data_IF_733582194658
#
_entry.id   IF_733582194658
#
_cell.length_a   1.000
_cell.length_b   1.000
_cell.length_c   1.000
_cell.angle_alpha   90.00
_cell.angle_beta   90.00
_cell.angle_gamma   90.00
#
_symmetry.space_group_name_H-M   'P 1'
#
loop_
_entity.id
_entity.type
_entity.pdbx_description
1 polymer ?
#
# COMPACT_ATOMS: atom_id res chain seq x y z
N UNK A 1 15.99 13.60 22.28
CA UNK A 1 15.15 12.62 22.98
C UNK A 1 16.03 11.21 22.84
N UNK A 2 15.60 10.47 23.92
CA UNK A 2 16.42 9.76 24.34
C UNK A 2 15.44 8.44 23.97
N UNK A 3 15.85 7.11 22.90
CA UNK A 3 15.23 5.92 22.65
C UNK A 3 15.98 5.17 22.71
N UNK A 4 16.11 4.20 23.53
CA UNK A 4 16.51 2.78 23.60
C UNK A 4 16.25 1.92 22.28
N UNK A 5 16.65 1.89 20.92
CA UNK A 5 16.87 0.53 19.92
C UNK A 5 17.41 -0.61 20.48
N UNK A 6 16.55 -1.73 20.03
CA UNK A 6 17.52 -2.76 20.48
C UNK A 6 18.58 -3.59 19.55
N UNK A 7 19.33 -4.62 19.98
CA UNK A 7 20.62 -4.49 18.75
C UNK A 7 20.51 -4.60 17.63
N UNK A 8 19.71 -5.40 17.24
CA UNK A 8 19.17 -5.68 16.00
C UNK A 8 18.44 -4.58 14.98
N UNK A 9 17.31 -3.80 15.64
CA UNK A 9 17.01 -2.58 15.09
C UNK A 9 18.32 -1.78 15.20
N UNK A 10 18.99 -1.16 15.71
CA UNK A 10 20.33 -0.89 15.84
C UNK A 10 21.41 -1.37 14.68
N UNK A 11 21.40 -2.21 14.16
CA UNK A 11 22.00 -2.89 13.35
C UNK A 11 21.53 -2.59 12.14
N UNK A 12 19.77 -2.90 11.73
CA UNK A 12 19.20 -2.36 10.95
C UNK A 12 19.52 -1.59 9.98
N UNK A 13 19.10 -0.24 11.02
CA UNK A 13 18.80 0.86 10.55
C UNK A 13 20.60 1.80 10.43
N UNK A 14 21.75 1.09 10.72
CA UNK A 14 22.65 1.47 10.26
C UNK A 14 23.16 0.87 8.77
N UNK A 15 22.62 -0.25 8.82
CA UNK A 15 22.49 -0.97 6.98
C UNK A 15 22.09 -0.04 6.37
N UNK A 16 20.49 0.62 6.86
CA UNK A 16 19.91 1.46 5.91
C UNK A 16 20.63 2.46 5.51
N UNK A 17 21.26 3.34 6.77
CA UNK A 17 21.87 4.13 6.72
C UNK A 17 23.14 4.35 5.47
N UNK A 18 23.95 3.13 5.30
CA UNK A 18 24.99 2.81 4.75
C UNK A 18 24.55 2.66 3.23
N UNK A 19 23.51 1.82 3.12
CA UNK A 19 23.22 1.76 2.02
C UNK A 19 22.59 3.05 0.93
N UNK A 20 22.25 4.00 1.55
CA UNK A 20 21.75 5.30 1.06
C UNK A 20 20.43 5.46 0.99
N UNK A 21 19.23 4.42 1.57
CA UNK A 21 17.94 4.91 2.10
C UNK A 21 17.49 5.97 2.72
N UNK A 22 18.52 6.80 4.24
CA UNK A 22 18.16 7.38 4.68
C UNK A 22 19.53 8.00 4.99
N UNK A 23 19.45 9.52 5.24
CA UNK A 23 20.77 10.49 5.84
C UNK A 23 21.06 9.91 6.84
N UNK A 24 20.62 9.73 8.04
CA UNK A 24 20.68 9.14 9.33
C UNK A 24 19.64 8.07 10.18
N UNK A 25 20.01 7.79 11.44
CA UNK A 25 19.21 6.51 12.25
C UNK A 25 18.22 7.38 12.67
N UNK A 26 18.77 8.98 13.00
CA UNK A 26 17.06 9.68 13.54
C UNK A 26 16.12 9.91 12.25
N UNK A 27 17.02 10.21 10.76
CA UNK A 27 15.70 10.61 10.19
C UNK A 27 15.11 9.07 9.49
N UNK A 28 15.70 8.00 9.43
CA UNK A 28 14.89 6.76 9.26
C UNK A 28 13.46 6.49 10.26
N UNK A 29 14.31 7.07 11.85
CA UNK A 29 13.15 7.10 12.82
C UNK A 29 11.91 7.74 12.86
N UNK A 30 12.44 9.25 12.10
CA UNK A 30 11.55 10.24 12.37
C UNK A 30 10.62 9.55 10.88
N UNK A 31 10.84 8.99 10.22
CA UNK A 31 9.88 8.56 8.92
C UNK A 31 9.14 7.58 9.76
N UNK A 32 9.56 6.62 9.91
CA UNK A 32 8.70 5.25 10.54
C UNK A 32 7.68 5.87 11.75
N UNK A 33 7.75 7.04 12.61
CA UNK A 33 7.37 7.45 13.84
C UNK A 33 6.27 8.61 12.61
N UNK A 34 6.47 9.18 11.69
CA UNK A 34 5.36 9.85 10.54
C UNK A 34 4.79 8.72 10.07
N UNK A 35 5.38 8.02 9.20
CA UNK A 35 4.48 6.38 8.83
C UNK A 35 3.19 6.06 9.74
N UNK A 36 3.78 5.73 11.13
CA UNK A 36 2.97 4.72 11.95
C UNK A 36 2.20 6.07 12.04
N UNK A 37 1.98 7.44 12.28
CA UNK A 37 0.89 8.07 12.48
C UNK A 37 0.31 8.66 11.10
N UNK A 38 0.84 8.04 10.21
CA UNK A 38 -0.05 8.70 9.06
C UNK A 38 -1.03 6.94 9.02
N UNK A 39 -0.32 6.08 9.36
CA UNK A 39 -1.18 4.87 9.33
C UNK A 39 -2.12 4.89 10.70
N UNK A 40 -2.88 6.45 11.00
CA UNK A 40 -3.63 5.82 11.67
C UNK A 40 -4.92 5.36 10.96
N UNK A 41 -5.88 4.46 11.59
CA UNK A 41 -6.76 3.48 11.19
C UNK A 41 -7.37 4.69 10.21
N UNK A 42 -7.63 4.54 8.95
CA UNK A 42 -8.22 4.88 8.19
C UNK A 42 -9.03 3.75 8.24
N UNK A 43 -10.44 4.25 8.67
CA UNK A 43 -11.44 2.96 8.58
C UNK A 43 -11.99 2.98 7.11
N UNK A 44 -11.52 1.44 6.58
CA UNK A 44 -11.75 0.88 5.53
C UNK A 44 -12.96 0.23 6.04
N UNK A 45 -13.75 0.66 6.61
CA UNK A 45 -15.39 0.19 7.04
C UNK A 45 -16.05 0.80 5.64
N UNK A 46 -15.69 1.63 4.94
CA UNK A 46 -16.71 1.80 3.49
C UNK A 46 -16.11 1.08 2.40
N UNK A 47 -15.24 0.42 2.29
CA UNK A 47 -14.71 -0.85 1.75
C UNK A 47 -15.40 -1.98 1.96
N UNK A 48 -15.75 -2.49 2.97
CA UNK A 48 -16.54 -3.77 3.35
C UNK A 48 -17.89 -3.94 2.33
N UNK A 49 -18.71 -2.96 2.53
CA UNK A 49 -19.72 -3.54 1.16
C UNK A 49 -19.56 -3.66 0.00
N UNK A 50 -18.14 -3.12 -0.80
CA UNK A 50 -17.98 -3.75 -2.06
C UNK A 50 -17.16 -4.84 -2.00
N UNK A 51 -16.22 -5.00 -1.03
CA UNK A 51 -15.57 -6.45 -1.24
C UNK A 51 -16.53 -7.40 -0.94
N UNK A 52 -17.65 -7.57 0.00
CA UNK A 52 -18.50 -8.48 0.00
C UNK A 52 -19.38 -8.53 -1.59
N UNK A 53 -19.82 -7.43 -1.97
CA UNK A 53 -20.53 -7.77 -3.10
C UNK A 53 -19.28 -8.49 -4.30
N UNK A 54 -18.02 -8.34 -3.76
CA UNK A 54 -17.30 -8.84 -5.51
C UNK A 54 -16.97 -10.30 -4.94
N UNK A 55 -17.25 -10.41 -3.45
CA UNK A 55 -16.90 -12.03 -3.33
C UNK A 55 -18.24 -12.72 -3.53
N UNK A 56 -19.25 -12.44 -3.38
CA UNK A 56 -20.53 -13.17 -4.36
C UNK A 56 -20.51 -13.14 -5.07
N UNK A 57 -20.18 -12.19 -6.60
CA UNK A 57 -20.19 -12.10 -7.53
C UNK A 57 -19.31 -13.20 -8.38
N UNK A 58 -17.81 -13.54 -7.52
CA UNK A 58 -16.95 -14.56 -7.89
C UNK A 58 -17.54 -15.81 -7.58
N UNK A 59 -18.51 -15.83 -6.79
CA UNK A 59 -19.34 -17.39 -5.86
C UNK A 59 -20.69 -17.41 -7.15
N UNK A 60 -20.88 -16.16 -7.69
CA UNK A 60 -21.93 -16.89 -9.04
C UNK A 60 -21.32 -16.73 -10.17
N UNK A 61 -19.95 -16.86 -10.44
CA UNK A 61 -18.97 -16.83 -11.62
C UNK A 61 -19.26 -15.40 -12.58
N UNK A 62 -19.36 -14.35 -11.98
CA UNK A 62 -19.26 -13.29 -12.68
C UNK A 62 -18.07 -12.87 -12.45
N UNK A 63 -17.40 -13.40 -13.19
CA UNK A 63 -15.68 -12.96 -13.48
C UNK A 63 -15.10 -12.61 -14.68
N UNK A 64 -14.74 -12.09 -15.00
CA UNK A 64 -13.96 -11.96 -16.49
C UNK A 64 -12.24 -11.95 -16.55
N UNK A 65 -11.75 -12.27 -17.66
CA UNK A 65 -10.29 -12.73 -18.06
C UNK A 65 -9.80 -11.30 -17.47
N UNK A 66 -8.26 -11.34 -17.29
CA UNK A 66 -7.93 -10.69 -17.48
C UNK A 66 -7.06 -9.50 -19.15
N UNK A 67 -7.36 -10.29 -19.96
CA UNK A 67 -7.48 -10.09 -21.35
C UNK A 67 -8.27 -9.49 -21.40
N UNK A 68 -9.95 -10.09 -21.37
CA UNK A 68 -10.98 -9.25 -21.14
C UNK A 68 -11.25 -8.29 -20.48
N UNK A 69 -11.18 -7.78 -19.63
CA UNK A 69 -10.31 -6.68 -18.78
C UNK A 69 -10.22 -5.34 -19.56
N UNK A 70 -9.00 -5.78 -20.36
CA UNK A 70 -7.89 -5.18 -21.10
C UNK A 70 -8.75 -4.25 -21.89
N UNK A 71 -9.34 -5.25 -22.70
CA UNK A 71 -9.93 -4.96 -24.16
C UNK A 71 -10.74 -4.18 -24.00
N UNK A 72 -11.69 -4.41 -23.06
CA UNK A 72 -13.01 -3.86 -22.41
C UNK A 72 -12.14 -2.65 -22.13
N UNK A 73 -10.99 -2.06 -21.20
CA UNK A 73 -10.85 -0.80 -20.84
C UNK A 73 -10.27 -0.05 -21.76
N UNK A 74 -9.75 -0.50 -22.85
CA UNK A 74 -9.08 0.15 -24.15
C UNK A 74 -9.97 0.52 -25.00
N UNK A 75 -11.18 -0.12 -24.89
CA UNK A 75 -12.66 0.66 -25.66
C UNK A 75 -13.15 1.28 -25.60
N UNK A 76 -13.33 1.36 -23.81
CA UNK A 76 -13.74 2.84 -23.24
C UNK A 76 -13.01 3.76 -23.08
N UNK A 77 -11.49 3.39 -23.16
CA UNK A 77 -11.07 4.64 -23.16
C UNK A 77 -11.20 6.16 -24.47
N UNK A 78 -10.95 4.86 -25.84
CA UNK A 78 -11.43 5.31 -26.99
C UNK A 78 -12.29 5.86 -27.21
N UNK A 79 -13.15 5.48 -26.58
CA UNK A 79 -14.80 6.16 -26.96
C UNK A 79 -15.09 7.85 -25.94
N UNK A 80 -13.55 7.95 -25.10
CA UNK A 80 -13.86 9.13 -24.38
C UNK A 80 -12.79 10.15 -25.73
N UNK A 81 -12.27 9.61 -26.14
CA UNK A 81 -11.48 10.30 -27.17
C UNK A 81 -12.00 11.26 -28.06
N UNK A 82 -13.49 10.98 -28.37
CA UNK A 82 -14.52 11.56 -29.88
C UNK A 82 -15.18 12.86 -28.90
#
# INVERSE_FOLDING_TARGET
MNITLTPEQQQWLEAEVAAGHFPSIEEAVRVAVADLKAISTEDLSWAKPYVDRALESVARGEVITLEEHKARMEARLASLKD
#
